data_IF_365929706106
#
_entry.id   IF_365929706106
#
_cell.length_a   1.000
_cell.length_b   1.000
_cell.length_c   1.000
_cell.angle_alpha   90.00
_cell.angle_beta   90.00
_cell.angle_gamma   90.00
#
_symmetry.space_group_name_H-M   'P 1'
#
loop_
_entity.id
_entity.type
_entity.pdbx_description
1 polymer ?
#
# COMPACT_ATOMS: atom_id res chain seq x y z
N UNK A 1 -20.91 -13.12 -9.90
CA UNK A 1 -20.65 -12.15 -9.18
C UNK A 1 -20.14 -12.95 -6.87
N UNK A 2 -21.30 -13.51 -6.84
CA UNK A 2 -21.34 -14.34 -5.30
C UNK A 2 -19.78 -14.97 -5.91
N UNK A 3 -20.32 -16.13 -5.95
CA UNK A 3 -19.14 -17.42 -6.59
C UNK A 3 -17.73 -16.62 -7.70
N UNK A 4 -17.75 -15.59 -7.69
CA UNK A 4 -16.55 -14.55 -8.35
C UNK A 4 -15.90 -13.93 -7.14
N UNK A 5 -16.37 -13.32 -6.49
CA UNK A 5 -16.23 -12.82 -5.07
C UNK A 5 -15.43 -13.77 -4.18
N UNK A 6 -16.46 -14.67 -3.69
CA UNK A 6 -15.75 -16.18 -2.97
C UNK A 6 -14.09 -16.77 -3.60
N UNK A 7 -14.24 -16.79 -5.01
CA UNK A 7 -12.94 -17.20 -5.14
C UNK A 7 -12.25 -16.35 -5.04
N UNK A 8 -12.42 -14.61 -5.65
CA UNK A 8 -11.67 -13.53 -4.91
C UNK A 8 -10.77 -14.01 -3.68
N UNK A 9 -11.46 -13.80 -2.66
CA UNK A 9 -11.65 -13.68 -1.15
C UNK A 9 -10.49 -14.93 -1.15
N UNK A 10 -11.07 -16.94 -1.12
CA UNK A 10 -9.88 -17.37 -0.96
C UNK A 10 -8.80 -17.19 -1.53
N UNK A 11 -8.37 -16.98 -2.97
CA UNK A 11 -7.44 -16.67 -3.32
C UNK A 11 -6.69 -16.16 -2.50
N UNK A 12 -7.03 -14.87 -1.82
CA UNK A 12 -6.36 -13.71 -1.33
C UNK A 12 -5.66 -14.22 0.10
N UNK A 13 -7.22 -15.17 0.78
CA UNK A 13 -6.75 -15.83 2.14
C UNK A 13 -5.59 -17.17 2.05
N UNK A 14 -5.51 -17.50 0.88
CA UNK A 14 -4.53 -18.99 0.94
C UNK A 14 -3.63 -18.48 0.34
N UNK A 15 -3.04 -16.90 -0.59
CA UNK A 15 -2.21 -16.23 -0.68
C UNK A 15 -1.63 -15.84 0.71
N UNK A 16 -2.10 -15.42 1.82
CA UNK A 16 -1.41 -14.60 2.79
C UNK A 16 -1.35 -15.73 4.06
N UNK A 17 -2.04 -16.83 3.77
CA UNK A 17 -1.90 -17.90 4.84
C UNK A 17 -0.30 -18.79 3.91
N UNK A 18 0.13 -18.33 2.78
CA UNK A 18 1.75 -18.91 2.21
C UNK A 18 2.53 -18.18 2.99
N UNK A 19 2.35 -16.72 3.12
CA UNK A 19 3.34 -15.72 4.07
C UNK A 19 3.95 -16.48 5.37
N UNK A 20 5.05 -15.85 5.58
CA UNK A 20 5.50 -16.89 6.92
C UNK A 20 5.20 -15.79 8.41
N UNK A 21 4.13 -14.93 8.28
CA UNK A 21 3.56 -13.67 8.88
C UNK A 21 2.86 -14.46 10.04
N UNK A 22 3.48 -14.58 11.33
CA UNK A 22 2.75 -14.98 12.57
C UNK A 22 1.45 -14.01 12.66
N UNK A 23 0.67 -14.34 13.59
CA UNK A 23 0.01 -13.58 14.27
C UNK A 23 0.70 -12.45 15.43
N UNK A 24 1.69 -12.78 16.29
CA UNK A 24 2.58 -12.32 16.99
C UNK A 24 3.36 -10.53 16.17
N UNK A 25 3.74 -11.49 14.95
CA UNK A 25 4.34 -10.40 14.05
C UNK A 25 3.57 -8.78 13.80
N UNK A 26 1.87 -9.19 13.44
CA UNK A 26 1.23 -8.56 12.91
C UNK A 26 0.80 -7.65 14.02
N UNK A 27 0.86 -8.49 15.32
CA UNK A 27 0.63 -7.39 16.75
C UNK A 27 1.50 -6.84 17.17
N UNK A 28 3.01 -7.19 16.96
CA UNK A 28 3.94 -6.29 16.97
C UNK A 28 3.96 -5.29 15.61
N UNK A 29 3.57 -5.12 14.49
CA UNK A 29 3.50 -4.65 13.37
C UNK A 29 2.21 -3.77 14.11
N UNK A 30 1.13 -3.75 13.93
CA UNK A 30 0.16 -2.70 14.46
C UNK A 30 1.16 -1.66 15.77
N UNK A 31 1.33 -2.79 16.91
CA UNK A 31 1.84 -1.63 17.77
C UNK A 31 3.08 -0.51 17.33
N UNK A 32 3.47 -0.67 16.26
CA UNK A 32 4.68 -0.06 16.04
C UNK A 32 4.39 1.29 14.82
N UNK A 33 3.33 0.45 14.07
CA UNK A 33 2.59 1.00 12.83
C UNK A 33 2.84 2.80 13.40
N UNK A 34 2.02 3.22 14.30
CA UNK A 34 1.95 4.91 14.52
C UNK A 34 3.36 5.43 14.81
N UNK A 35 4.05 4.25 15.31
CA UNK A 35 5.70 4.79 15.91
C UNK A 35 6.68 4.74 14.61
N UNK A 36 5.95 4.67 13.32
CA UNK A 36 6.97 4.58 11.59
C UNK A 36 6.85 5.81 11.64
N UNK A 37 5.52 6.33 11.39
CA UNK A 37 5.22 7.35 10.73
C UNK A 37 6.03 8.80 11.81
N UNK A 38 5.78 8.67 13.23
CA UNK A 38 6.98 9.71 14.12
C UNK A 38 8.09 9.34 13.57
N UNK A 39 8.75 8.56 13.85
CA UNK A 39 9.75 8.36 13.58
C UNK A 39 10.67 8.67 12.12
N UNK A 40 9.73 8.63 11.40
CA UNK A 40 10.53 8.93 9.78
C UNK A 40 10.21 10.58 9.71
N UNK A 41 8.90 11.04 9.90
CA UNK A 41 9.07 12.39 9.99
C UNK A 41 8.97 13.56 11.05
N UNK A 42 9.30 13.11 12.39
CA UNK A 42 9.69 14.11 13.36
C UNK A 42 10.91 14.63 13.35
N UNK A 43 11.89 13.69 12.86
CA UNK A 43 13.09 14.18 12.88
C UNK A 43 13.65 14.47 11.50
N UNK A 44 13.79 15.83 11.00
CA UNK A 44 13.98 16.56 9.90
C UNK A 44 15.98 16.75 9.46
N UNK A 45 16.72 16.17 10.29
CA UNK A 45 18.09 16.37 10.13
C UNK A 45 18.55 15.35 9.03
N UNK A 46 18.21 13.70 9.10
CA UNK A 46 18.09 12.75 8.46
C UNK A 46 17.48 12.26 7.67
N UNK A 47 15.88 12.72 7.44
CA UNK A 47 14.81 12.41 6.78
C UNK A 47 15.09 11.73 5.10
N UNK A 48 15.73 12.29 4.64
CA UNK A 48 16.21 12.11 3.56
C UNK A 48 17.29 10.41 3.19
N UNK A 49 17.69 10.53 4.15
CA UNK A 49 18.88 9.22 4.39
C UNK A 49 18.20 7.85 4.92
N UNK A 50 16.85 8.33 5.64
CA UNK A 50 16.11 7.05 6.60
C UNK A 50 16.07 6.19 5.42
N UNK A 51 15.92 4.43 5.13
CA UNK A 51 16.01 3.42 4.71
C UNK A 51 14.19 3.07 5.22
N UNK A 52 13.54 2.64 4.22
CA UNK A 52 12.34 2.08 3.97
C UNK A 52 12.76 0.94 3.64
N UNK A 53 11.18 -0.54 3.47
CA UNK A 53 11.21 -1.77 3.17
C UNK A 53 10.22 -1.84 3.21
N UNK A 54 9.14 -2.84 1.94
CA UNK A 54 7.80 -3.46 2.13
C UNK A 54 7.99 -4.10 3.52
N UNK A 55 6.25 -4.11 4.18
CA UNK A 55 6.27 -5.36 5.41
C UNK A 55 6.19 -6.58 4.80
N UNK A 56 6.22 -7.58 5.37
CA UNK A 56 6.14 -8.97 4.72
C UNK A 56 4.52 -9.29 4.81
N UNK A 57 3.79 -8.48 5.71
CA UNK A 57 2.19 -8.49 5.47
C UNK A 57 1.34 -8.29 4.90
N UNK A 58 1.78 -7.85 3.69
CA UNK A 58 1.20 -6.97 1.99
C UNK A 58 1.91 -7.73 1.01
N UNK A 59 0.70 -7.45 0.24
CA UNK A 59 1.20 -7.43 -1.27
C UNK A 59 0.66 -6.64 -2.48
N UNK A 60 0.86 -6.54 -3.59
CA UNK A 60 0.37 -6.08 -4.51
C UNK A 60 0.03 -7.00 -5.64
N UNK A 61 -1.43 -7.01 -6.31
CA UNK A 61 -1.77 -7.90 -7.23
C UNK A 61 -2.27 -6.40 -8.18
N UNK A 62 -2.32 -7.26 -9.24
CA UNK A 62 -3.15 -6.60 -10.59
C UNK A 62 -4.00 -7.22 -11.15
N UNK A 63 -5.30 -6.53 -11.30
CA UNK A 63 -6.67 -7.15 -11.84
C UNK A 63 -7.61 -5.94 -12.99
N UNK A 64 -8.29 -7.01 -13.00
CA UNK A 64 -9.52 -6.48 -14.64
C UNK A 64 -10.42 -5.89 -13.64
N UNK A 65 -10.43 -5.86 -12.18
CA UNK A 65 -11.84 -5.91 -11.98
C UNK A 65 -11.24 -4.89 -10.01
N UNK A 66 -11.98 -3.94 -9.90
CA UNK A 66 -11.97 -3.03 -8.59
C UNK A 66 -12.17 -3.86 -7.28
N UNK A 67 -11.48 -5.08 -7.25
CA UNK A 67 -12.24 -6.11 -6.02
C UNK A 67 -11.61 -5.23 -4.47
N UNK A 68 -10.78 -4.22 -4.54
CA UNK A 68 -11.32 -3.41 -3.00
C UNK A 68 -12.33 -2.65 -2.82
N UNK A 69 -13.11 -2.10 -3.69
CA UNK A 69 -14.25 -1.49 -3.88
C UNK A 69 -15.65 -2.64 -3.66
N UNK A 70 -15.30 -3.36 -4.24
CA UNK A 70 -16.56 -4.85 -3.80
C UNK A 70 -16.30 -5.16 -2.70
N UNK A 71 -14.94 -5.32 -2.32
CA UNK A 71 -14.80 -6.04 -1.12
C UNK A 71 -15.18 -5.20 0.56
N UNK A 72 -14.59 -4.18 0.07
CA UNK A 72 -15.38 -3.00 1.32
C UNK A 72 -16.76 -2.78 1.56
N UNK A 73 -17.31 -2.83 0.30
CA UNK A 73 -18.43 -2.71 -0.02
C UNK A 73 -19.76 -4.10 1.31
N UNK A 74 -18.85 -5.33 0.74
CA UNK A 74 -19.43 -6.44 1.15
C UNK A 74 -19.28 -6.77 3.11
N UNK A 75 -18.04 -6.50 3.60
CA UNK A 75 -17.18 -6.79 4.39
C UNK A 75 -16.97 -6.00 5.66
N UNK A 76 -17.27 -4.56 5.10
CA UNK A 76 -16.61 -3.48 6.09
C UNK A 76 -17.75 -2.54 6.44
N UNK A 77 -18.55 -2.30 6.24
CA UNK A 77 -20.06 -1.69 6.58
C UNK A 77 -20.97 -1.57 5.44
N UNK A 78 -22.35 -1.46 6.37
CA UNK A 78 -23.41 -1.17 5.31
C UNK A 78 -24.15 0.00 5.14
N UNK A 79 -23.40 1.13 4.60
CA UNK A 79 -23.77 2.46 4.05
C UNK A 79 -24.30 1.77 2.76
N UNK A 80 -25.35 2.33 2.17
CA UNK A 80 -26.39 2.86 1.44
C UNK A 80 -25.43 3.08 0.06
N UNK A 81 -24.45 3.37 0.31
CA UNK A 81 -23.77 4.34 -0.47
C UNK A 81 -22.32 3.13 -1.91
N UNK A 82 -22.73 1.89 -0.84
CA UNK A 82 -22.36 0.55 -1.79
C UNK A 82 -22.93 -0.42 -2.34
N UNK A 83 -24.66 -0.33 -2.38
CA UNK A 83 -26.18 -0.75 -2.57
C UNK A 83 -25.69 -0.69 -4.18
N UNK A 84 -25.03 -0.09 -4.88
CA UNK A 84 -25.35 0.18 -6.59
C UNK A 84 -23.94 0.48 -7.12
N UNK A 85 -23.06 -1.17 -6.52
CA UNK A 85 -21.65 -1.06 -7.01
C UNK A 85 -21.76 -1.77 -8.65
N UNK A 86 -21.14 -1.10 -9.69
CA UNK A 86 -21.62 -1.26 -11.11
C UNK A 86 -20.02 -2.15 -11.24
N UNK A 87 -19.75 -3.56 -11.56
CA UNK A 87 -18.27 -4.23 -12.01
C UNK A 87 -18.01 -3.19 -12.75
N UNK A 88 -16.72 -2.15 -12.57
CA UNK A 88 -16.15 -1.71 -13.96
C UNK A 88 -14.72 -2.45 -14.32
N UNK A 89 -14.32 -2.89 -15.71
CA UNK A 89 -13.12 -3.32 -16.03
C UNK A 89 -12.19 -2.42 -16.54
N UNK A 90 -11.11 -2.56 -15.83
CA UNK A 90 -10.21 -1.38 -15.75
C UNK A 90 -8.53 -2.09 -15.33
N UNK A 91 -7.87 -1.59 -15.45
CA UNK A 91 -6.43 -2.05 -14.83
C UNK A 91 -6.10 -1.10 -13.60
N UNK A 92 -6.81 -1.88 -12.33
CA UNK A 92 -6.30 -1.89 -10.96
C UNK A 92 -5.66 -2.39 -10.18
N UNK A 93 -4.97 -1.86 -9.45
CA UNK A 93 -3.86 -1.95 -8.48
C UNK A 93 -4.24 -2.17 -7.18
N UNK A 94 -4.14 -3.35 -6.18
CA UNK A 94 -5.01 -3.69 -5.02
C UNK A 94 -3.75 -3.98 -4.41
N UNK A 95 -3.93 -3.02 -2.99
CA UNK A 95 -2.62 -3.48 -2.41
C UNK A 95 -3.57 -4.20 -0.75
N UNK A 96 -3.16 -5.33 -0.58
CA UNK A 96 -3.68 -6.54 0.42
C UNK A 96 -2.40 -6.34 1.37
N UNK A 97 -2.99 -5.77 2.70
CA UNK A 97 -2.65 -6.15 3.92
C UNK A 97 -3.33 -6.82 4.77
N UNK A 98 -2.42 -8.09 5.65
CA UNK A 98 -2.85 -8.73 6.43
C UNK A 98 -3.18 -8.14 7.59
N UNK A 99 -4.16 -8.97 8.49
CA UNK A 99 -4.97 -8.25 10.05
C UNK A 99 -4.48 -9.37 10.88
N UNK A 100 -4.30 -8.90 11.42
CA UNK A 100 -4.42 -9.60 13.27
C UNK A 100 -5.67 -11.25 13.45
N UNK A 101 -6.70 -10.29 12.89
CA UNK A 101 -7.25 -11.56 12.47
C UNK A 101 -7.55 -12.32 11.01
N UNK A 102 -6.94 -13.44 10.66
CA UNK A 102 -6.97 -14.17 9.79
C UNK A 102 -7.76 -14.28 8.99
N UNK A 103 -8.99 -13.90 8.81
CA UNK A 103 -10.55 -14.30 8.21
C UNK A 103 -10.56 -12.28 7.83
N UNK A 104 -9.95 -11.76 8.10
CA UNK A 104 -9.98 -9.84 7.81
C UNK A 104 -8.52 -9.61 6.69
N UNK A 105 -8.40 -8.94 5.91
CA UNK A 105 -7.60 -8.14 5.66
C UNK A 105 -8.75 -6.57 4.98
N UNK A 106 -7.20 -5.75 5.29
CA UNK A 106 -7.60 -4.36 4.14
C UNK A 106 -7.01 -4.56 2.88
N UNK A 107 -7.62 -4.13 1.71
CA UNK A 107 -8.02 -4.54 0.66
C UNK A 107 -8.01 -2.64 0.26
N UNK A 108 -6.74 -2.09 -0.56
CA UNK A 108 -6.69 -0.50 -1.03
C UNK A 108 -6.69 -0.54 -2.54
N UNK A 109 -7.31 0.72 -3.34
CA UNK A 109 -7.04 0.52 -4.39
C UNK A 109 -5.67 1.51 -4.58
N UNK A 110 -4.44 1.56 -4.95
CA UNK A 110 -3.37 2.17 -5.31
C UNK A 110 -3.23 2.75 -6.88
N UNK A 111 -2.59 3.85 -6.50
CA UNK A 111 -1.98 4.65 -7.99
C UNK A 111 -0.85 3.73 -8.23
N UNK A 112 -0.33 3.98 -9.43
CA UNK A 112 0.47 3.55 -10.70
C UNK A 112 1.61 3.92 -9.29
N UNK A 113 1.94 5.30 -8.88
CA UNK A 113 3.25 5.40 -8.01
C UNK A 113 3.27 5.27 -6.87
N UNK A 114 2.16 4.70 -6.40
CA UNK A 114 2.42 4.12 -4.99
C UNK A 114 2.66 2.28 -4.92
N UNK A 115 2.32 2.04 -6.23
CA UNK A 115 2.91 0.80 -6.45
C UNK A 115 4.31 0.90 -7.62
N UNK A 116 5.11 1.42 -7.88
CA UNK A 116 6.37 1.83 -8.05
C UNK A 116 7.06 2.16 -7.06
N UNK A 117 6.78 2.79 -5.65
CA UNK A 117 7.39 2.91 -4.98
C UNK A 117 7.42 1.65 -3.75
N UNK A 118 6.43 1.32 -3.36
CA UNK A 118 6.31 -0.08 -3.38
C UNK A 118 7.20 -1.15 -3.83
N UNK A 119 6.88 -1.70 -5.33
CA UNK A 119 8.30 -2.42 -5.99
C UNK A 119 9.75 -2.03 -5.61
N UNK A 120 9.70 -1.02 -5.50
CA UNK A 120 11.56 -0.34 -5.33
C UNK A 120 11.95 -0.67 -3.86
N UNK A 121 10.99 -0.51 -2.85
CA UNK A 121 11.27 -1.13 -1.83
C UNK A 121 11.26 -2.80 -1.40
N UNK A 122 11.27 -3.45 -2.25
CA UNK A 122 11.24 -4.83 -2.09
C UNK A 122 12.68 -4.99 -1.35
N UNK A 123 13.81 -3.84 -1.50
CA UNK A 123 15.06 -4.23 -0.79
C UNK A 123 14.94 -2.70 -0.38
N UNK A 124 15.83 -2.91 0.78
CA UNK A 124 16.25 -1.25 1.63
C UNK A 124 16.62 -0.58 0.96
N UNK A 125 15.55 0.85 0.42
CA UNK A 125 16.08 2.07 0.00
C UNK A 125 16.13 3.05 0.91
N UNK A 126 16.61 4.31 0.89
CA UNK A 126 16.48 5.95 1.33
C UNK A 126 15.87 6.45 0.64
N UNK A 127 15.13 7.20 1.79
CA UNK A 127 13.73 8.65 0.86
C UNK A 127 14.57 9.23 -0.31
N UNK A 128 16.03 9.94 -0.14
CA UNK A 128 16.26 10.56 -1.56
C UNK A 128 16.37 9.44 -2.68
N UNK A 129 16.82 7.66 -2.36
CA UNK A 129 17.21 7.23 -3.67
C UNK A 129 15.30 7.00 -4.39
N UNK A 130 14.57 6.74 -3.60
CA UNK A 130 13.04 6.46 -3.54
C UNK A 130 12.91 8.09 -4.74
N UNK A 131 12.94 9.37 -4.36
CA UNK A 131 12.88 10.53 -5.23
C UNK A 131 13.58 10.37 -6.64
N UNK A 132 15.00 9.96 -6.65
CA UNK A 132 15.47 9.91 -7.99
C UNK A 132 14.87 8.46 -8.65
N UNK A 133 14.54 7.68 -8.58
CA UNK A 133 13.85 6.99 -9.13
C UNK A 133 12.31 7.12 -9.46
N UNK A 134 11.41 7.33 -8.91
CA UNK A 134 10.38 8.10 -9.17
C UNK A 134 10.30 9.00 -10.34
N UNK A 135 11.09 10.09 -10.53
CA UNK A 135 11.79 11.03 -11.15
C UNK A 135 11.82 10.75 -12.73
N UNK A 136 11.95 9.08 -12.76
CA UNK A 136 11.81 8.55 -14.74
C UNK A 136 10.36 8.37 -14.78
N UNK A 137 9.45 8.55 -14.16
CA UNK A 137 7.92 8.14 -14.29
C UNK A 137 7.63 9.80 -14.80
N UNK A 138 8.11 10.98 -14.91
CA UNK A 138 7.61 12.05 -14.85
C UNK A 138 8.70 12.79 -16.27
N UNK A 139 8.25 13.93 -16.50
CA UNK A 139 8.69 14.60 -17.64
C UNK A 139 9.63 15.56 -17.30
N UNK A 140 10.82 15.70 -17.68
CA UNK A 140 12.25 16.27 -16.81
C UNK A 140 11.85 17.53 -16.27
N UNK A 141 11.37 18.36 -17.18
CA UNK A 141 11.44 19.84 -17.61
C UNK A 141 10.19 20.46 -16.42
N UNK A 142 9.23 19.40 -16.36
CA UNK A 142 7.82 19.56 -15.27
C UNK A 142 8.75 19.15 -14.05
N UNK A 143 9.65 18.09 -13.48
CA UNK A 143 10.39 18.03 -12.64
C UNK A 143 11.32 18.96 -12.09
N UNK A 144 12.07 19.93 -13.26
CA UNK A 144 12.80 20.98 -12.83
C UNK A 144 12.69 21.92 -12.37
N UNK A 145 11.47 22.33 -12.98
CA UNK A 145 10.27 23.56 -13.00
C UNK A 145 9.59 23.45 -11.29
N UNK A 146 8.66 22.09 -11.62
CA UNK A 146 8.36 22.26 -9.98
C UNK A 146 8.69 21.32 -9.23
N UNK A 147 10.05 20.85 -8.72
CA UNK A 147 10.72 19.89 -7.95
C UNK A 147 10.18 20.20 -5.90
N UNK A 148 9.82 20.91 -5.73
CA UNK A 148 9.32 20.76 -4.55
C UNK A 148 7.78 19.89 -4.80
N UNK A 149 6.84 20.15 -5.83
CA UNK A 149 5.61 19.69 -5.74
C UNK A 149 5.45 18.28 -6.30
N UNK A 150 6.59 17.90 -7.17
CA UNK A 150 6.93 16.20 -7.03
C UNK A 150 7.38 15.69 -5.74
N UNK A 151 8.38 16.33 -5.04
CA UNK A 151 9.11 15.78 -3.94
C UNK A 151 8.01 15.76 -2.91
N UNK A 152 6.84 16.64 -2.72
CA UNK A 152 5.63 16.71 -1.45
C UNK A 152 4.52 15.77 -1.93
N UNK A 153 4.58 15.27 -3.54
CA UNK A 153 4.24 14.60 -4.62
C UNK A 153 4.46 12.92 -3.69
N UNK A 154 5.35 12.72 -3.84
CA UNK A 154 6.41 11.21 -3.69
C UNK A 154 6.24 10.95 -2.41
N UNK A 155 6.27 12.33 -1.31
CA UNK A 155 6.37 12.30 0.36
C UNK A 155 5.22 11.44 0.37
N UNK A 156 4.32 12.35 0.29
CA UNK A 156 3.01 11.92 0.26
C UNK A 156 2.31 10.09 0.12
N UNK A 157 2.40 9.87 -0.75
CA UNK A 157 2.58 8.69 -1.21
C UNK A 157 3.64 7.45 -0.46
N UNK A 158 4.58 8.12 -0.04
CA UNK A 158 5.16 7.29 1.15
C UNK A 158 4.11 7.14 2.49
N UNK A 159 3.97 8.65 2.53
CA UNK A 159 2.96 8.83 4.04
C UNK A 159 1.87 7.14 3.93
N UNK A 160 1.23 7.46 3.03
CA UNK A 160 -0.03 7.02 2.52
C UNK A 160 0.33 5.03 2.55
N UNK A 161 1.57 4.84 2.15
CA UNK A 161 2.13 3.72 2.12
C UNK A 161 2.28 2.83 3.95
N UNK A 162 2.90 4.02 4.22
CA UNK A 162 3.09 3.66 6.00
C UNK A 162 1.95 3.45 6.46
N UNK A 163 0.77 4.30 6.04
CA UNK A 163 -0.60 4.46 7.30
C UNK A 163 -0.76 3.08 6.99
N UNK A 164 -0.82 3.03 5.58
CA UNK A 164 -1.39 1.37 4.89
C UNK A 164 -0.81 0.45 5.55
N UNK A 165 0.76 0.61 6.22
CA UNK A 165 0.93 -0.95 6.76
C UNK A 165 1.94 -1.23 6.25
N UNK A 166 2.18 -0.85 4.44
CA UNK A 166 2.48 -1.99 3.68
C UNK A 166 4.37 -1.92 3.26
N UNK A 167 4.33 -0.30 3.76
CA UNK A 167 6.09 0.43 4.29
C UNK A 167 6.64 0.62 5.21
N UNK A 168 7.55 0.22 6.06
CA UNK A 168 8.10 0.63 7.09
C UNK A 168 9.46 1.73 7.06
N UNK A 169 10.24 1.86 8.42
CA UNK A 169 11.68 2.42 8.57
C UNK A 169 12.30 0.91 8.94
N UNK A 170 13.36 1.24 8.27
CA UNK A 170 14.30 -0.21 8.50
C UNK A 170 15.44 0.26 9.67
#
# INVERSE_FOLDING_TARGET
>A
MKNDFEYFSNYILNRLNKSNCSVKDLYIRDLNAQKWYCTLFSDYDNFYCKQLITTNSSFIFKNKFNWAEIYNAQVRFGISYYENIKLKSGKFLNLVVQEIDNNIISLYDIDEIEYRIYKLLKTKKSINYILYKCMKYFNEQVVNEYYKLYEELIITNIKQLIIKKAIRPF
#
